data_IF_298888744661
#
_entry.id   IF_298888744661
#
_cell.length_a   1.000
_cell.length_b   1.000
_cell.length_c   1.000
_cell.angle_alpha   90.00
_cell.angle_beta   90.00
_cell.angle_gamma   90.00
#
_symmetry.space_group_name_H-M   'P 1'
#
loop_
_entity.id
_entity.type
_entity.pdbx_description
1 polymer ?
#
# COMPACT_ATOMS: atom_id res chain seq x y z
N UNK A 1 -26.95 42.66 0.90
CA UNK A 1 -26.83 42.26 1.84
C UNK A 1 -25.84 41.01 1.22
N UNK A 2 -24.49 41.11 1.37
CA UNK A 2 -23.68 39.86 0.64
C UNK A 2 -22.76 39.28 2.19
N UNK A 3 -23.14 38.67 2.09
CA UNK A 3 -22.63 37.51 3.33
C UNK A 3 -21.03 37.54 3.22
N UNK A 4 -20.36 37.90 3.71
CA UNK A 4 -18.72 37.56 3.92
C UNK A 4 -18.47 35.86 4.25
N UNK A 5 -18.47 35.13 3.54
CA UNK A 5 -18.03 33.85 3.89
C UNK A 5 -16.50 33.82 4.21
N UNK A 6 -16.42 33.89 5.90
CA UNK A 6 -15.30 33.78 6.48
C UNK A 6 -14.37 32.35 5.85
N UNK A 7 -13.11 32.78 5.30
CA UNK A 7 -12.17 31.59 4.97
C UNK A 7 -11.57 30.82 6.51
N UNK A 8 -12.15 29.86 6.99
CA UNK A 8 -12.05 29.29 7.93
C UNK A 8 -10.26 28.55 7.87
N UNK A 9 -9.41 29.51 8.53
CA UNK A 9 -8.25 28.78 8.15
C UNK A 9 -7.63 27.47 8.65
N UNK A 10 -6.91 27.24 7.96
CA UNK A 10 -6.36 25.40 7.62
C UNK A 10 -5.76 25.44 9.39
N UNK A 11 -6.03 24.40 10.00
CA UNK A 11 -5.95 23.91 11.16
C UNK A 11 -4.32 23.47 11.29
N UNK A 12 -3.54 24.07 12.45
CA UNK A 12 -2.09 23.56 12.19
C UNK A 12 -1.62 22.31 12.44
N UNK A 13 -1.14 21.94 11.50
CA UNK A 13 -0.59 20.72 11.52
C UNK A 13 0.44 20.57 13.00
N UNK A 14 -0.37 19.98 13.69
CA UNK A 14 0.30 19.43 15.08
C UNK A 14 1.77 18.40 14.49
N UNK A 15 2.84 19.13 14.44
CA UNK A 15 4.28 18.24 14.34
C UNK A 15 4.62 18.31 15.89
N UNK A 16 4.68 16.34 16.08
CA UNK A 16 5.25 16.39 17.53
C UNK A 16 6.42 16.67 17.74
N UNK A 17 7.03 17.45 19.18
CA UNK A 17 8.50 17.44 19.42
C UNK A 17 9.48 16.37 19.14
N UNK A 18 11.24 16.74 18.34
CA UNK A 18 11.64 15.17 18.81
C UNK A 18 12.06 14.82 19.85
N UNK A 19 11.58 13.41 20.39
CA UNK A 19 11.42 12.98 21.37
C UNK A 19 13.04 13.37 22.55
N UNK A 20 13.35 13.36 23.65
CA UNK A 20 14.27 13.83 24.04
C UNK A 20 14.53 12.78 25.51
N UNK A 21 14.82 11.72 24.68
CA UNK A 21 15.49 11.32 26.25
C UNK A 21 14.94 9.75 26.06
N UNK A 22 16.03 8.50 25.98
CA UNK A 22 16.02 7.09 26.96
C UNK A 22 14.99 5.96 25.89
N UNK A 23 14.26 6.28 25.03
CA UNK A 23 13.51 5.56 24.30
C UNK A 23 13.96 5.86 22.89
N UNK A 24 14.23 6.81 22.54
CA UNK A 24 14.32 7.24 20.88
C UNK A 24 15.11 6.57 19.85
N UNK A 25 14.38 7.09 18.16
CA UNK A 25 15.20 6.54 17.32
C UNK A 25 16.59 5.81 17.64
N UNK A 26 17.47 5.66 16.57
CA UNK A 26 18.49 5.63 17.06
C UNK A 26 19.68 6.94 16.29
N UNK A 27 20.46 7.37 16.85
CA UNK A 27 20.72 8.25 16.52
C UNK A 27 21.13 9.05 14.83
N UNK A 28 21.38 7.79 14.41
CA UNK A 28 20.72 7.81 12.52
C UNK A 28 19.88 7.81 12.73
N UNK A 29 18.58 6.82 12.60
CA UNK A 29 17.22 6.86 12.54
C UNK A 29 16.65 8.36 12.82
N UNK A 30 16.84 9.01 13.88
CA UNK A 30 16.30 10.39 14.14
C UNK A 30 17.04 11.64 13.30
N UNK A 31 18.40 11.25 12.78
CA UNK A 31 18.85 12.42 11.51
C UNK A 31 18.49 12.06 10.47
N UNK A 32 17.94 10.93 10.04
CA UNK A 32 17.33 9.97 8.90
C UNK A 32 16.03 10.50 8.80
N UNK A 33 15.25 10.87 10.09
CA UNK A 33 13.74 11.33 10.46
C UNK A 33 13.13 12.23 10.06
N UNK A 34 14.39 13.22 10.68
CA UNK A 34 14.85 14.88 10.27
C UNK A 34 14.76 15.39 8.98
N UNK A 35 15.81 14.45 8.41
CA UNK A 35 16.08 14.90 6.84
C UNK A 35 14.49 15.02 6.09
N UNK A 36 14.20 13.50 6.40
CA UNK A 36 12.54 13.21 5.82
C UNK A 36 11.45 14.13 5.86
N UNK A 37 11.39 14.62 7.56
CA UNK A 37 10.49 16.01 7.49
C UNK A 37 10.75 17.17 6.72
N UNK A 38 12.15 16.97 6.78
CA UNK A 38 12.60 18.54 6.20
C UNK A 38 12.33 18.53 5.01
N UNK A 39 12.50 17.32 3.91
CA UNK A 39 12.78 17.31 2.63
C UNK A 39 10.58 17.71 2.40
N UNK A 40 10.03 16.96 3.39
CA UNK A 40 8.72 17.40 3.27
C UNK A 40 7.87 18.82 3.20
N UNK A 41 8.78 19.61 4.20
CA UNK A 41 8.51 20.95 4.17
C UNK A 41 9.03 21.80 3.64
N UNK A 42 10.21 21.46 2.63
CA UNK A 42 10.07 22.21 1.79
C UNK A 42 9.36 22.25 0.46
N UNK A 43 9.20 20.54 0.34
CA UNK A 43 8.05 20.47 -0.63
C UNK A 43 6.97 21.60 -0.94
N UNK A 44 6.17 21.93 0.58
CA UNK A 44 5.44 22.79 1.05
C UNK A 44 5.38 24.16 0.62
N UNK A 45 6.29 24.75 0.50
CA UNK A 45 6.47 26.25 0.49
C UNK A 45 6.73 26.71 -1.15
N UNK A 46 6.82 25.71 -2.05
CA UNK A 46 6.92 25.53 -3.67
C UNK A 46 5.62 25.37 -3.85
N UNK A 47 4.46 26.39 -4.09
CA UNK A 47 3.21 25.64 -5.10
C UNK A 47 4.34 26.24 -6.12
N UNK A 48 4.58 25.13 -7.34
CA UNK A 48 4.80 24.86 -8.84
C UNK A 48 6.10 24.68 -8.87
N UNK A 49 5.97 23.64 -8.60
CA UNK A 49 7.56 22.73 -9.80
C UNK A 49 6.68 21.35 -9.45
N UNK A 50 6.91 20.36 -10.85
CA UNK A 50 6.62 19.40 -10.80
C UNK A 50 7.69 18.47 -9.87
N UNK A 51 6.57 17.28 -9.14
CA UNK A 51 7.63 16.20 -8.40
C UNK A 51 8.94 16.04 -9.29
N UNK A 52 10.02 15.88 -8.22
CA UNK A 52 11.41 15.39 -9.41
C UNK A 52 11.41 14.10 -9.91
N UNK A 53 10.76 14.20 -10.74
CA UNK A 53 11.22 12.79 -12.37
C UNK A 53 11.68 11.89 -11.46
N UNK A 54 10.90 10.99 -10.84
CA UNK A 54 12.03 9.50 -10.46
C UNK A 54 12.46 9.17 -11.77
N UNK A 55 13.90 9.76 -11.90
CA UNK A 55 14.75 8.97 -13.10
C UNK A 55 13.73 7.59 -12.98
N UNK A 56 13.39 7.32 -14.27
CA UNK A 56 12.31 6.20 -14.53
C UNK A 56 13.75 5.04 -14.87
N UNK A 57 14.34 4.34 -13.72
CA UNK A 57 15.21 3.16 -14.10
C UNK A 57 14.01 2.41 -14.98
N UNK A 58 14.70 2.17 -16.25
CA UNK A 58 14.27 1.36 -17.33
C UNK A 58 14.47 -0.23 -17.18
N UNK A 59 13.37 -0.41 -16.23
CA UNK A 59 12.95 -1.57 -15.57
C UNK A 59 13.56 -2.56 -16.98
N UNK A 60 14.37 -3.34 -16.45
CA UNK A 60 15.17 -4.69 -17.58
C UNK A 60 13.57 -5.62 -17.83
N UNK A 61 13.99 -5.58 -19.19
CA UNK A 61 13.15 -5.79 -20.53
C UNK A 61 13.00 -7.77 -20.00
N UNK A 62 11.28 -7.71 -19.85
CA UNK A 62 11.33 -9.42 -19.18
C UNK A 62 11.23 -9.61 -18.08
N UNK A 63 11.44 -8.29 -17.00
CA UNK A 63 11.49 -8.51 -15.58
C UNK A 63 10.52 -8.14 -15.26
N UNK A 64 9.49 -8.45 -13.80
CA UNK A 64 8.14 -7.82 -13.07
C UNK A 64 9.05 -6.95 -11.53
N UNK A 65 8.86 -5.40 -12.07
CA UNK A 65 9.14 -4.82 -11.14
C UNK A 65 8.30 -4.47 -10.14
N UNK A 66 8.49 -4.80 -8.93
CA UNK A 66 7.46 -4.26 -7.75
C UNK A 66 7.57 -2.89 -7.19
N UNK A 67 7.00 -1.34 -7.56
CA UNK A 67 7.08 -0.35 -6.98
C UNK A 67 6.53 -0.15 -5.33
N UNK A 68 5.45 -0.71 -5.11
CA UNK A 68 4.57 -0.01 -4.39
C UNK A 68 3.65 -1.44 -3.72
N UNK A 69 3.64 -1.97 -1.99
CA UNK A 69 3.09 -2.73 -1.33
C UNK A 69 2.20 -1.43 -0.76
N UNK A 70 0.75 -2.14 -0.26
CA UNK A 70 -0.43 -1.64 0.16
C UNK A 70 -0.73 -3.02 1.50
N UNK A 71 -0.43 -3.06 2.55
CA UNK A 71 -0.76 -3.62 3.98
C UNK A 71 -1.35 -3.46 4.73
N UNK A 72 -2.38 -3.92 5.71
CA UNK A 72 -2.45 -3.49 6.57
C UNK A 72 -2.42 -4.97 7.57
N UNK A 73 -2.53 -4.32 9.04
CA UNK A 73 -2.17 -5.38 10.09
C UNK A 73 -3.34 -4.68 11.26
N UNK A 74 -3.56 -5.65 12.23
CA UNK A 74 -4.34 -4.94 13.65
C UNK A 74 -3.31 -5.08 14.77
N UNK A 75 -3.23 -3.83 15.83
CA UNK A 75 -2.28 -4.17 17.06
C UNK A 75 -3.04 -4.55 18.40
N UNK A 76 -4.36 -5.47 18.14
CA UNK A 76 -5.03 -5.60 18.74
C UNK A 76 -5.47 -4.83 20.12
N UNK A 77 -5.00 -3.51 20.23
CA UNK A 77 -5.67 -2.87 20.94
C UNK A 77 -5.97 -0.73 20.89
N UNK A 78 -6.89 -0.35 21.41
CA UNK A 78 -6.99 1.11 21.38
C UNK A 78 -6.04 2.06 21.65
N UNK A 79 -6.52 2.76 20.54
CA UNK A 79 -4.79 4.05 20.70
C UNK A 79 -4.93 5.36 20.84
N UNK A 80 -4.65 6.08 21.30
CA UNK A 80 -4.97 7.13 21.75
C UNK A 80 -3.65 7.76 20.62
N UNK A 81 -4.28 8.50 19.67
CA UNK A 81 -3.52 9.33 18.62
C UNK A 81 -2.57 10.25 18.97
N UNK A 82 -3.18 11.04 19.85
CA UNK A 82 -2.12 12.50 20.38
C UNK A 82 -1.34 11.80 21.29
N UNK A 83 -0.78 10.90 21.88
CA UNK A 83 0.02 10.15 22.92
C UNK A 83 0.91 9.66 21.97
N UNK A 84 0.17 8.92 20.74
CA UNK A 84 0.75 8.34 19.64
C UNK A 84 1.68 8.69 18.86
N UNK A 85 1.42 9.98 18.66
CA UNK A 85 1.85 11.08 17.56
C UNK A 85 3.04 11.50 18.54
N UNK A 86 2.87 11.94 19.84
CA UNK A 86 3.77 12.18 20.61
C UNK A 86 5.06 11.15 20.93
N UNK A 87 4.40 10.16 21.24
CA UNK A 87 5.44 8.95 21.04
C UNK A 87 6.70 8.27 19.70
N UNK A 88 6.18 8.81 18.99
CA UNK A 88 6.61 8.58 17.55
C UNK A 88 7.59 9.53 16.97
N UNK A 89 6.71 10.96 17.75
CA UNK A 89 8.05 11.83 16.96
C UNK A 89 8.38 12.44 15.64
N UNK A 90 8.47 11.84 14.82
CA UNK A 90 8.41 11.87 13.78
C UNK A 90 6.79 11.87 12.66
N UNK A 91 5.99 12.35 13.71
CA UNK A 91 4.38 11.79 13.11
C UNK A 91 3.60 12.82 13.16
N UNK A 92 2.69 12.78 12.04
CA UNK A 92 1.73 14.00 11.75
C UNK A 92 0.10 13.92 12.00
N UNK A 93 -0.56 14.11 12.87
CA UNK A 93 -2.00 14.06 13.39
C UNK A 93 -2.66 15.00 13.06
N UNK A 94 -3.45 14.55 11.89
CA UNK A 94 -4.92 16.40 12.09
C UNK A 94 -6.55 15.29 12.29
N UNK A 95 -6.71 15.34 13.39
CA UNK A 95 -8.32 14.50 12.80
C UNK A 95 -8.87 15.62 12.20
N UNK A 96 -8.68 16.80 11.70
CA UNK A 96 -9.91 17.34 10.72
C UNK A 96 -9.43 17.15 9.26
N UNK A 97 -8.25 16.64 9.14
CA UNK A 97 -7.75 16.23 7.52
C UNK A 97 -8.05 14.65 7.68
N UNK A 98 -7.53 13.73 8.78
CA UNK A 98 -7.38 12.68 8.56
C UNK A 98 -7.58 11.71 9.90
N UNK A 99 -8.44 11.17 10.23
CA UNK A 99 -8.50 10.35 11.87
C UNK A 99 -7.53 9.19 11.89
N UNK A 100 -6.11 9.50 11.58
CA UNK A 100 -5.46 8.62 11.79
C UNK A 100 -3.33 9.18 11.84
N UNK A 101 -2.75 8.52 12.97
CA UNK A 101 -1.32 9.30 13.16
C UNK A 101 -0.56 8.50 11.82
N UNK A 102 -0.06 9.81 11.07
CA UNK A 102 0.61 8.96 9.89
C UNK A 102 2.54 9.41 10.19
N UNK A 103 3.21 8.08 10.36
CA UNK A 103 4.86 8.49 10.34
C UNK A 103 5.20 7.97 9.07
N UNK A 104 6.36 8.52 8.50
CA UNK A 104 6.90 8.21 7.31
C UNK A 104 8.48 7.37 7.94
N UNK A 105 8.76 6.30 7.05
CA UNK A 105 10.03 5.52 7.57
C UNK A 105 10.76 5.48 6.66
N UNK A 106 11.97 5.67 6.59
CA UNK A 106 13.09 5.06 5.59
C UNK A 106 13.08 3.81 5.89
N UNK A 107 12.77 2.65 4.87
CA UNK A 107 13.32 1.98 4.37
C UNK A 107 14.60 1.34 4.24
N UNK A 108 15.17 -0.22 4.67
CA UNK A 108 16.24 -0.67 4.55
C UNK A 108 16.72 -0.33 2.75
N UNK A 109 15.82 -0.46 1.51
CA UNK A 109 16.07 -0.52 0.56
C UNK A 109 15.90 1.19 -0.19
N UNK A 110 16.17 2.40 1.12
CA UNK A 110 16.64 3.43 0.33
C UNK A 110 14.74 4.02 -0.06
N UNK A 111 13.88 3.08 -0.09
CA UNK A 111 12.37 3.95 -0.28
C UNK A 111 12.09 4.56 1.52
N UNK A 112 10.56 4.82 1.06
CA UNK A 112 10.63 5.65 2.44
C UNK A 112 8.78 4.92 2.17
N UNK A 113 8.23 4.29 3.58
CA UNK A 113 7.05 3.55 4.19
C UNK A 113 6.38 4.39 4.95
N UNK A 114 5.22 4.96 3.99
CA UNK A 114 3.73 6.07 5.33
C UNK A 114 3.21 4.93 6.16
N UNK A 115 3.32 4.95 7.26
CA UNK A 115 2.41 4.01 8.02
C UNK A 115 1.45 5.28 8.81
N UNK A 116 0.20 4.53 8.69
CA UNK A 116 -0.99 5.02 9.39
C UNK A 116 -1.79 4.41 10.37
N UNK A 117 -1.84 4.80 11.27
CA UNK A 117 -1.92 4.34 13.00
C UNK A 117 -3.80 4.75 13.26
N UNK A 118 -4.53 3.85 13.24
CA UNK A 118 -5.74 4.51 13.64
C UNK A 118 -6.76 3.74 15.00
N UNK A 119 -7.20 4.89 15.76
CA UNK A 119 -7.54 4.80 17.16
C UNK A 119 -8.16 3.32 17.48
N UNK A 120 -8.55 2.13 16.46
CA UNK A 120 -9.24 1.22 17.02
C UNK A 120 -7.33 0.37 16.50
N UNK A 121 -6.96 0.11 16.73
CA UNK A 121 -5.71 -0.04 16.33
C UNK A 121 -5.12 -0.95 15.19
N UNK A 122 -5.74 -0.89 13.95
CA UNK A 122 -6.32 -0.59 12.97
C UNK A 122 -4.68 0.02 12.27
N UNK A 123 -3.85 -0.58 11.31
CA UNK A 123 -2.29 -0.04 10.94
C UNK A 123 -2.43 -0.08 9.71
N UNK A 124 -2.11 0.73 8.59
CA UNK A 124 -2.11 0.74 7.09
C UNK A 124 -0.44 0.83 6.52
N UNK A 125 0.07 0.19 5.86
CA UNK A 125 1.21 0.80 5.50
C UNK A 125 1.67 0.61 3.86
N UNK A 126 2.29 1.34 3.78
CA UNK A 126 2.01 2.15 1.96
C UNK A 126 3.59 2.59 1.96
N UNK A 127 3.98 2.10 0.59
CA UNK A 127 5.65 3.16 -0.13
C UNK A 127 6.73 1.88 -0.17
N UNK A 128 6.57 1.12 0.16
CA UNK A 128 7.56 -0.13 0.29
C UNK A 128 7.86 -0.95 -1.12
N UNK A 129 8.59 -1.53 -1.19
CA UNK A 129 8.74 -1.94 -2.83
C UNK A 129 8.56 -3.27 -2.42
N UNK A 130 8.83 -4.16 -1.17
CA UNK A 130 9.14 -5.23 -1.10
C UNK A 130 7.67 -5.74 0.27
N UNK A 131 6.80 -6.72 0.37
CA UNK A 131 6.07 -7.10 1.05
C UNK A 131 6.61 -7.46 2.63
N UNK A 132 8.16 -7.97 2.73
CA UNK A 132 8.80 -8.26 3.63
C UNK A 132 9.26 -6.97 4.53
N UNK A 133 9.60 -6.09 3.94
CA UNK A 133 10.53 -4.59 3.89
C UNK A 133 9.09 -3.79 4.67
N UNK A 134 7.54 -3.55 3.92
CA UNK A 134 6.78 -3.13 5.02
C UNK A 134 6.62 -3.98 5.86
N UNK A 135 6.39 -4.76 6.26
CA UNK A 135 5.95 -5.48 7.10
C UNK A 135 7.53 -5.56 8.23
N UNK A 136 8.28 -5.38 7.99
CA UNK A 136 9.21 -5.16 9.32
C UNK A 136 9.13 -3.76 9.51
N UNK A 137 9.00 -2.73 8.96
CA UNK A 137 8.60 -1.59 9.19
C UNK A 137 7.23 -1.17 9.63
N UNK A 138 6.28 -1.93 9.65
CA UNK A 138 5.42 -1.78 10.80
C UNK A 138 5.56 -2.63 11.65
N UNK A 139 6.26 -3.87 11.75
CA UNK A 139 6.83 -4.26 13.31
C UNK A 139 7.84 -3.64 13.85
N UNK A 140 8.45 -2.56 13.13
CA UNK A 140 8.86 -1.23 14.00
C UNK A 140 8.16 -0.34 14.75
N UNK A 141 7.32 0.04 13.93
CA UNK A 141 6.78 1.20 14.62
C UNK A 141 5.70 0.47 15.50
N UNK A 142 4.90 -0.46 15.46
CA UNK A 142 4.28 -1.70 16.79
C UNK A 142 5.43 -1.56 17.65
N UNK A 143 6.73 -1.94 17.84
CA UNK A 143 7.52 -2.40 18.91
C UNK A 143 7.97 -1.08 19.56
N UNK A 144 7.79 0.39 18.68
CA UNK A 144 8.04 1.54 19.45
C UNK A 144 6.83 2.69 20.25
N UNK A 145 5.71 1.76 19.86
CA UNK A 145 4.76 2.39 20.62
C UNK A 145 4.37 1.51 22.30
N UNK A 146 5.10 0.10 21.92
CA UNK A 146 4.67 -0.85 22.55
C UNK A 146 5.93 -0.17 24.07
N UNK A 147 6.79 0.10 23.08
CA UNK A 147 7.98 0.55 24.69
C UNK A 147 7.99 1.82 24.54
N UNK A 148 7.60 2.85 24.28
CA UNK A 148 7.40 4.20 24.59
C UNK A 148 6.97 4.29 26.15
N UNK A 149 7.42 5.32 27.06
CA UNK A 149 7.10 5.14 27.85
C UNK A 149 5.69 5.99 28.64
N UNK A 150 5.72 6.63 27.57
CA UNK A 150 4.02 7.44 27.48
C UNK A 150 3.32 6.69 26.65
N UNK A 151 3.29 5.27 26.83
CA UNK A 151 2.44 4.48 26.05
C UNK A 151 2.33 3.33 26.83
N UNK A 152 1.12 2.88 27.87
CA UNK A 152 1.29 1.43 28.28
C UNK A 152 0.62 0.02 27.31
N UNK A 153 0.68 0.00 26.04
CA UNK A 153 -0.59 -0.45 24.82
C UNK A 153 0.31 -1.92 25.15
N UNK A 154 -0.55 -2.65 25.35
CA UNK A 154 -0.25 -3.94 25.06
C UNK A 154 0.11 -4.69 23.47
N UNK A 155 0.47 -4.28 22.85
CA UNK A 155 0.70 -4.37 21.26
C UNK A 155 0.39 -5.21 21.09
N UNK A 156 -0.02 -6.38 20.06
CA UNK A 156 -0.20 -7.61 19.09
C UNK A 156 -0.14 -7.15 17.51
N UNK A 157 0.77 -7.47 17.19
CA UNK A 157 0.30 -7.07 16.01
C UNK A 157 0.05 -8.50 14.62
N UNK A 158 -1.00 -8.60 14.86
CA UNK A 158 -1.95 -9.63 14.15
C UNK A 158 -2.46 -9.29 12.62
N UNK A 159 -2.90 -10.42 11.52
CA UNK A 159 -3.94 -9.87 10.37
C UNK A 159 -2.59 -9.24 9.92
N UNK A 160 -1.44 -9.50 9.44
CA UNK A 160 -0.77 -9.14 8.45
C UNK A 160 -1.42 -9.81 7.20
N UNK A 161 -2.06 -8.08 5.97
CA UNK A 161 -2.74 -8.70 5.21
C UNK A 161 -2.12 -7.96 3.88
N UNK A 162 -1.61 -8.13 2.76
CA UNK A 162 -1.09 -7.25 1.65
C UNK A 162 -2.52 -7.08 1.30
N UNK A 163 -3.14 -5.82 0.77
CA UNK A 163 -4.57 -5.20 -0.35
C UNK A 163 -4.02 -4.83 -1.30
N UNK A 164 -2.91 -4.67 -2.24
CA UNK A 164 -2.51 -3.96 -3.11
C UNK A 164 -0.81 -4.27 -2.97
N UNK A 165 -0.69 -4.42 -4.77
CA UNK A 165 0.70 -4.71 -5.45
C UNK A 165 0.77 -3.77 -6.68
N UNK A 166 1.39 -2.47 -6.77
CA UNK A 166 1.82 -2.17 -7.89
C UNK A 166 3.16 -2.67 -8.94
N UNK A 167 3.14 -3.07 -9.49
CA UNK A 167 4.06 -3.10 -10.35
C UNK A 167 4.17 -2.88 -11.58
N UNK A 168 5.11 -3.20 -12.22
CA UNK A 168 5.86 -2.95 -13.97
C UNK A 168 6.44 -3.81 -14.42
N UNK A 169 6.12 -4.15 -15.86
CA UNK A 169 6.91 -5.24 -16.47
C UNK A 169 7.18 -4.55 -18.20
N UNK A 170 8.25 -4.48 -18.66
CA UNK A 170 8.61 -3.97 -19.98
C UNK A 170 8.59 -4.98 -21.08
N UNK A 171 7.48 -5.21 -21.55
CA UNK A 171 7.71 -6.06 -22.98
C UNK A 171 8.68 -6.04 -23.79
N UNK A 172 9.05 -6.97 -24.68
CA UNK A 172 10.50 -6.22 -25.81
C UNK A 172 10.47 -5.72 -26.90
N UNK A 173 9.26 -5.72 -27.03
CA UNK A 173 8.70 -5.01 -28.43
C UNK A 173 7.37 -4.52 -28.33
N UNK A 174 6.89 -3.29 -29.34
CA UNK A 174 5.65 -2.56 -29.69
C UNK A 174 4.78 -3.70 -29.66
N UNK A 175 3.91 -3.20 -29.27
CA UNK A 175 2.41 -3.67 -29.51
C UNK A 175 1.26 -3.35 -30.18
N UNK A 176 0.97 -3.47 -31.13
CA UNK A 176 -0.35 -2.99 -31.76
C UNK A 176 -1.63 -3.29 -30.75
N UNK A 177 -2.63 -2.41 -29.66
CA UNK A 177 -3.25 -2.57 -28.67
C UNK A 177 -4.77 -2.67 -29.71
N UNK A 178 -4.71 -1.97 -30.99
CA UNK A 178 -6.10 -2.37 -31.71
C UNK A 178 -5.96 -3.47 -32.15
N UNK A 179 -5.01 -4.24 -32.80
CA UNK A 179 -4.86 -6.03 -32.97
C UNK A 179 -5.02 -7.04 -31.67
N UNK A 180 -4.68 -6.17 -30.20
CA UNK A 180 -4.80 -6.71 -29.09
C UNK A 180 -6.77 -6.72 -28.70
N UNK A 181 -6.66 -5.94 -28.36
CA UNK A 181 -8.49 -5.12 -28.64
C UNK A 181 -9.55 -5.82 -29.35
N UNK A 182 -9.07 -6.52 -30.92
CA UNK A 182 -9.70 -7.39 -31.83
C UNK A 182 -9.95 -9.13 -31.20
N UNK A 183 -8.73 -9.23 -30.47
CA UNK A 183 -8.35 -10.57 -29.94
C UNK A 183 -10.07 -10.96 -29.23
N UNK A 184 -10.48 -12.20 -29.79
CA UNK A 184 -12.13 -12.72 -28.72
C UNK A 184 -11.54 -13.20 -27.60
N UNK A 185 -10.86 -13.79 -27.43
CA UNK A 185 -10.02 -14.48 -26.18
C UNK A 185 -9.68 -14.02 -24.83
N UNK A 186 -8.90 -12.41 -25.44
CA UNK A 186 -9.04 -11.59 -23.57
C UNK A 186 -9.78 -10.74 -24.13
N UNK A 187 -10.87 -10.25 -22.73
CA UNK A 187 -11.40 -9.15 -22.76
C UNK A 187 -10.29 -7.68 -22.56
N UNK A 188 -10.38 -7.44 -23.67
CA UNK A 188 -9.37 -6.00 -23.53
C UNK A 188 -10.02 -4.71 -23.66
N UNK A 189 -10.83 -3.82 -22.48
CA UNK A 189 -11.11 -2.21 -22.76
C UNK A 189 -10.17 -1.20 -23.35
N UNK A 190 -10.00 -0.76 -24.25
CA UNK A 190 -9.50 -0.03 -25.12
C UNK A 190 -10.45 0.92 -25.72
N UNK A 191 -9.84 2.55 -25.47
CA UNK A 191 -10.64 3.26 -25.85
C UNK A 191 -9.15 4.56 -26.01
N UNK A 192 -8.66 4.46 -26.98
CA UNK A 192 -8.04 5.59 -27.36
C UNK A 192 -7.84 7.03 -27.60
N UNK A 193 -9.25 7.27 -27.25
CA UNK A 193 -9.54 8.85 -26.99
C UNK A 193 -10.04 8.93 -25.40
N UNK A 194 -10.11 8.27 -24.89
CA UNK A 194 -10.15 8.16 -23.38
C UNK A 194 -8.93 8.02 -22.29
N UNK A 195 -8.49 7.03 -22.57
CA UNK A 195 -7.05 6.21 -22.05
C UNK A 195 -6.07 5.77 -23.13
N UNK A 196 -4.98 6.64 -23.19
CA UNK A 196 -3.84 5.85 -24.51
C UNK A 196 -3.61 4.51 -24.24
N UNK A 197 -3.86 3.93 -23.00
CA UNK A 197 -3.36 2.18 -22.88
C UNK A 197 -4.80 1.54 -23.05
N UNK A 198 -4.19 0.30 -23.55
CA UNK A 198 -5.20 -1.05 -23.17
C UNK A 198 -5.71 -1.49 -21.69
N UNK A 199 -6.83 -2.00 -21.55
CA UNK A 199 -6.71 -2.54 -19.55
C UNK A 199 -7.25 -3.67 -20.21
N UNK A 200 -6.66 -4.45 -18.97
CA UNK A 200 -7.38 -6.22 -18.84
C UNK A 200 -7.32 -6.54 -17.75
N UNK A 201 -8.42 -7.27 -17.31
CA UNK A 201 -9.04 -7.68 -16.06
C UNK A 201 -8.22 -9.37 -15.94
N UNK A 202 -7.73 -9.66 -15.30
CA UNK A 202 -7.15 -11.67 -14.97
C UNK A 202 -7.83 -11.41 -13.86
N UNK A 203 -8.68 -12.95 -13.48
CA UNK A 203 -9.40 -12.91 -12.41
C UNK A 203 -8.49 -14.20 -11.83
N UNK A 204 -7.75 -14.01 -10.43
CA UNK A 204 -6.94 -15.15 -9.93
C UNK A 204 -7.38 -16.01 -9.34
N UNK A 205 -7.06 -17.50 -9.40
CA UNK A 205 -7.76 -18.90 -9.33
C UNK A 205 -7.44 -18.68 -7.91
N UNK A 206 -8.61 -19.26 -6.88
CA UNK A 206 -8.16 -19.44 -5.24
C UNK A 206 -6.93 -19.63 -4.64
N UNK A 207 -6.71 -21.21 -5.79
CA UNK A 207 -5.05 -21.85 -5.36
C UNK A 207 -3.80 -20.89 -5.65
N UNK A 208 -4.00 -19.24 -6.12
CA UNK A 208 -2.47 -18.91 -5.85
C UNK A 208 -2.66 -17.78 -5.39
N UNK A 209 -3.88 -17.59 -4.38
CA UNK A 209 -4.21 -16.54 -3.28
C UNK A 209 -4.08 -17.04 -2.11
N UNK A 210 -2.39 -17.38 -1.79
CA UNK A 210 -2.09 -17.43 -0.50
C UNK A 210 -2.26 -16.53 0.77
N UNK A 211 -3.05 -15.83 0.57
CA UNK A 211 -3.27 -14.60 1.50
C UNK A 211 -4.88 -14.62 1.95
N UNK A 212 -5.78 -15.79 1.70
CA UNK A 212 -7.11 -16.11 2.18
C UNK A 212 -7.08 -16.78 3.43
N UNK A 213 -5.28 -17.99 3.70
CA UNK A 213 -6.05 -18.92 4.50
C UNK A 213 -4.73 -18.61 5.72
N UNK A 214 -4.10 -17.98 5.61
CA UNK A 214 -2.97 -17.79 6.33
C UNK A 214 -3.21 -17.61 8.08
N UNK A 215 -4.29 -17.16 8.74
CA UNK A 215 -4.62 -17.31 10.38
C UNK A 215 -6.16 -17.86 10.55
N UNK A 216 -6.03 -19.16 10.96
CA UNK A 216 -7.28 -20.36 11.73
C UNK A 216 -6.79 -21.35 12.37
N UNK A 217 -5.50 -21.42 12.50
CA UNK A 217 -4.71 -22.22 13.07
C UNK A 217 -3.36 -21.75 14.33
N UNK A 218 -3.69 -20.56 15.08
CA UNK A 218 -2.86 -20.70 16.22
C UNK A 218 -4.28 -20.53 17.85
N UNK A 219 -3.94 -21.30 18.82
CA UNK A 219 -4.46 -21.27 20.03
C UNK A 219 -6.39 -21.24 20.12
N UNK A 220 -6.80 -22.17 19.47
CA UNK A 220 -8.08 -23.01 20.18
C UNK A 220 -7.58 -24.21 21.37
N UNK A 221 -6.42 -23.94 22.22
CA UNK A 221 -6.14 -24.54 23.22
C UNK A 221 -5.97 -24.10 24.50
N UNK A 222 -6.56 -23.61 25.25
CA UNK A 222 -6.72 -23.47 26.62
C UNK A 222 -7.90 -22.75 27.56
N UNK A 223 -8.48 -23.68 27.89
CA UNK A 223 -9.24 -23.50 29.59
C UNK A 223 -10.60 -22.35 29.56
N UNK A 224 -11.53 -22.59 29.75
CA UNK A 224 -12.84 -21.67 30.63
C UNK A 224 -14.68 -21.76 30.17
N UNK A 225 -15.17 -22.93 30.45
CA UNK A 225 -16.49 -22.88 30.17
C UNK A 225 -16.98 -21.92 30.83
N UNK A 226 -18.02 -20.99 30.05
CA UNK A 226 -19.32 -20.33 30.54
C UNK A 226 -20.43 -20.44 29.80
N UNK A 227 -21.47 -21.46 29.52
CA UNK A 227 -22.48 -21.71 28.94
C UNK A 227 -23.51 -20.50 29.81
N UNK A 228 -24.19 -19.43 29.24
CA UNK A 228 -25.68 -18.78 29.35
C UNK A 228 -26.09 -18.30 28.02
N UNK A 229 -27.12 -19.22 27.63
CA UNK A 229 -27.87 -18.96 26.99
C UNK A 229 -28.78 -17.46 26.47
N UNK A 230 -28.65 -16.80 25.74
CA UNK A 230 -29.98 -15.62 25.64
C UNK A 230 -29.88 -15.36 23.73
N UNK A 231 -30.89 -15.88 22.88
CA UNK A 231 -30.99 -16.29 21.71
C UNK A 231 -30.92 -14.03 20.93
N UNK A 232 -30.57 -14.03 20.26
CA UNK A 232 -30.80 -13.53 18.83
C UNK A 232 -30.20 -13.70 17.43
N UNK A 233 -31.17 -14.60 16.75
CA UNK A 233 -30.42 -15.11 15.32
C UNK A 233 -30.50 -14.03 14.62
N UNK A 234 -28.88 -13.60 14.25
CA UNK A 234 -28.35 -12.90 12.99
C UNK A 234 -27.73 -13.40 11.94
N UNK A 235 -27.77 -14.98 11.09
CA UNK A 235 -27.51 -14.85 9.84
C UNK A 235 -25.52 -14.94 9.70
N UNK A 236 -25.17 -16.16 9.84
CA UNK A 236 -23.91 -16.37 9.07
C UNK A 236 -24.33 -16.12 7.70
N UNK A 237 -23.29 -15.04 7.42
CA UNK A 237 -23.69 -14.58 5.76
C UNK A 237 -22.08 -14.83 5.47
N UNK A 238 -22.26 -16.12 4.85
CA UNK A 238 -21.33 -16.19 3.95
C UNK A 238 -19.74 -15.20 3.18
N UNK A 239 -18.55 -15.63 4.79
CA UNK A 239 -17.44 -15.19 4.30
C UNK A 239 -16.55 -15.52 2.59
N UNK A 240 -17.12 -15.71 1.58
CA UNK A 240 -17.17 -15.80 0.11
C UNK A 240 -15.90 -14.77 -0.17
N UNK A 241 -14.53 -15.06 0.62
CA UNK A 241 -13.36 -14.20 -0.19
C UNK A 241 -13.40 -13.53 -1.33
N UNK A 242 -13.76 -12.37 -1.14
CA UNK A 242 -13.39 -11.02 -2.22
C UNK A 242 -12.85 -11.74 -3.82
N UNK A 243 -13.03 -12.09 -4.94
CA UNK A 243 -12.53 -12.49 -5.91
C UNK A 243 -11.05 -11.54 -6.25
N UNK A 244 -9.82 -12.08 -6.42
CA UNK A 244 -9.06 -11.30 -6.68
C UNK A 244 -9.00 -11.02 -8.26
N UNK A 245 -8.50 -9.92 -8.94
CA UNK A 245 -8.66 -9.21 -9.51
C UNK A 245 -7.31 -8.32 -9.96
N UNK A 246 -6.00 -8.91 -10.74
CA UNK A 246 -5.38 -8.53 -11.65
C UNK A 246 -5.57 -7.37 -12.36
N UNK A 247 -5.51 -5.89 -12.57
CA UNK A 247 -5.84 -5.25 -13.98
C UNK A 247 -4.18 -4.84 -14.17
N UNK A 248 -4.05 -5.23 -15.50
CA UNK A 248 -3.05 -5.35 -16.41
C UNK A 248 -3.70 -3.80 -17.57
N UNK A 249 -2.33 -2.54 -17.23
CA UNK A 249 -2.64 -1.69 -18.27
C UNK A 249 -1.10 -1.98 -19.24
N UNK A 250 -1.69 -1.75 -20.58
CA UNK A 250 -0.64 -2.12 -21.91
C UNK A 250 -0.90 -0.78 -22.88
N UNK A 251 0.64 -1.23 -22.64
CA UNK A 251 0.63 0.68 -23.35
C UNK A 251 1.13 0.19 -24.94
N UNK A 252 1.29 1.08 -26.18
CA UNK A 252 2.08 0.34 -27.78
C UNK A 252 3.48 0.29 -27.22
N UNK A 253 4.13 0.98 -26.25
CA UNK A 253 5.55 1.27 -26.38
C UNK A 253 5.73 -0.31 -25.64
N UNK A 254 5.00 -1.24 -25.82
CA UNK A 254 5.47 -2.97 -24.97
C UNK A 254 5.81 -2.93 -22.96
N UNK A 255 4.78 -1.38 -22.67
CA UNK A 255 4.98 -0.73 -20.85
C UNK A 255 3.80 -1.65 -20.51
N UNK A 256 3.98 -2.38 -19.30
CA UNK A 256 2.65 -3.02 -18.80
C UNK A 256 2.95 -2.44 -17.68
N UNK A 257 1.86 -1.97 -16.92
CA UNK A 257 1.32 -1.99 -15.39
C UNK A 257 0.48 -2.99 -14.42
N UNK A 258 0.83 -3.06 -13.30
CA UNK A 258 -0.04 -4.03 -13.10
C UNK A 258 -0.55 -4.02 -11.63
N UNK A 259 -1.59 -4.08 -10.96
CA UNK A 259 -2.53 -3.76 -9.78
C UNK A 259 -3.42 -4.11 -9.25
N UNK A 260 -4.05 -4.35 -8.23
CA UNK A 260 -4.79 -5.45 -8.04
C UNK A 260 -4.62 -6.65 -7.16
N UNK A 261 -3.44 -6.98 -7.16
CA UNK A 261 -3.06 -8.06 -6.88
C UNK A 261 -2.54 -8.43 -5.60
N UNK A 262 -2.42 -9.07 -4.52
CA UNK A 262 -2.26 -9.14 -3.28
C UNK A 262 -0.99 -10.43 -2.98
N UNK A 263 -0.24 -10.88 -3.90
CA UNK A 263 0.91 -11.73 -4.16
C UNK A 263 2.02 -11.54 -5.42
N UNK A 264 3.05 -11.86 -5.14
CA UNK A 264 3.40 -11.71 -6.98
C UNK A 264 3.47 -12.56 -7.46
N UNK A 265 3.13 -13.47 -7.02
CA UNK A 265 2.50 -14.87 -7.73
C UNK A 265 1.51 -14.80 -8.51
N UNK A 266 0.65 -13.94 -7.97
CA UNK A 266 -0.55 -13.33 -8.77
C UNK A 266 -0.52 -12.57 -9.57
N UNK A 267 0.68 -11.41 -9.57
CA UNK A 267 0.71 -10.78 -10.39
C UNK A 267 1.45 -11.34 -11.71
N UNK A 268 2.64 -12.35 -11.10
CA UNK A 268 2.86 -13.35 -12.13
C UNK A 268 2.61 -13.78 -12.87
N UNK A 269 1.45 -14.53 -12.57
CA UNK A 269 -0.07 -15.44 -13.14
C UNK A 269 -0.37 -14.63 -13.93
N UNK A 270 -1.05 -13.35 -13.58
CA UNK A 270 -1.82 -12.51 -14.48
C UNK A 270 -1.11 -12.19 -15.91
N UNK A 271 0.39 -11.85 -15.53
CA UNK A 271 1.04 -11.56 -16.87
C UNK A 271 1.12 -12.48 -17.52
N UNK A 272 1.49 -14.10 -17.18
CA UNK A 272 1.72 -15.21 -17.98
C UNK A 272 0.42 -15.39 -18.55
N UNK A 273 -0.55 -15.27 -18.28
CA UNK A 273 -2.21 -14.90 -19.09
C UNK A 273 -1.88 -14.39 -20.12
N UNK A 274 -1.41 -13.10 -19.97
CA UNK A 274 -1.36 -12.05 -21.26
C UNK A 274 -0.30 -11.94 -22.34
N UNK A 275 0.63 -12.39 -21.84
CA UNK A 275 2.34 -12.93 -22.69
C UNK A 275 1.79 -13.02 -23.77
N UNK A 276 1.33 -14.36 -23.89
CA UNK A 276 1.05 -15.12 -25.44
C UNK A 276 0.54 -14.51 -26.43
N UNK A 277 -0.47 -13.06 -25.71
CA UNK A 277 -1.09 -12.20 -26.77
C UNK A 277 -0.37 -11.36 -26.97
N UNK A 278 0.32 -10.99 -26.15
CA UNK A 278 1.52 -9.55 -26.88
C UNK A 278 2.49 -10.27 -27.76
N UNK A 279 2.56 -11.73 -27.37
CA UNK A 279 3.62 -11.95 -28.52
C UNK A 279 2.76 -11.94 -29.94
N UNK A 280 1.65 -12.34 -30.41
CA UNK A 280 1.12 -12.25 -31.25
C UNK A 280 0.68 -11.26 -32.00
N UNK A 281 0.41 -9.82 -30.93
CA UNK A 281 -0.01 -8.75 -31.68
C UNK A 281 1.70 -7.64 -31.13
N UNK A 282 2.85 -8.60 -32.11
CA UNK A 282 4.40 -7.57 -31.79
C UNK A 282 3.99 -6.87 -33.30
N UNK A 283 4.38 -5.54 -33.17
CA UNK A 283 4.36 -4.69 -34.33
C UNK A 283 5.93 -4.93 -34.80
N UNK A 284 5.95 -5.47 -35.86
CA UNK A 284 7.64 -5.96 -36.18
C UNK A 284 8.24 -4.55 -36.79
N UNK A 285 9.38 -4.13 -36.18
CA UNK A 285 10.08 -3.29 -35.96
C UNK A 285 10.77 -3.14 -37.56
N UNK A 286 9.83 -2.00 -38.12
CA UNK A 286 9.89 -1.64 -39.22
C UNK A 286 11.01 -1.87 -39.98
N UNK A 287 11.57 -2.48 -40.84
CA UNK A 287 12.66 -2.70 -42.19
C UNK A 287 11.78 -1.36 -42.95
N UNK A 288 12.09 -0.04 -42.88
CA UNK A 288 11.94 0.54 -43.90
C UNK A 288 13.47 1.55 -44.25
#
# INVERSE_FOLDING_TARGET
MATTRQHRGAAPFVHAPAPTGLGGWSATEDEENRELIAEREGLIDEGTSNPPVQEEEEGEVGVLFVHNVMAFCQLNCNIDLDVACRALGNSVYNPEEFHSVRVDVRCRTNCIASINIFSNGKMMGTGANSVEELRRTMKKIARRLQRHPLTKYKVSMTRFRVSNILGSYTFSSPISLHALAALRELHVDYEPERFPGARVKITIPKAIDTNSDANETEKAATGGAWASQTGSSQTAQDSKGKEEVVTLQLFSTGNVTLTGGRSVESMEYALQCVLPFLQQCQVANGTS
#
